data_IF_464995449707
#
_entry.id   IF_464995449707
#
_cell.length_a   1.000
_cell.length_b   1.000
_cell.length_c   1.000
_cell.angle_alpha   90.00
_cell.angle_beta   90.00
_cell.angle_gamma   90.00
#
_symmetry.space_group_name_H-M   'P 1'
#
loop_
_entity.id
_entity.type
_entity.pdbx_description
1 polymer ?
#
# COMPACT_ATOMS: atom_id res chain seq x y z
N UNK A 1 5.17 -8.40 24.97
CA UNK A 1 4.78 -7.31 24.62
C UNK A 1 5.64 -6.34 23.55
N UNK A 2 7.35 -6.75 24.26
CA UNK A 2 8.21 -6.24 22.97
C UNK A 2 8.10 -6.83 21.72
N UNK A 3 7.85 -7.98 21.59
CA UNK A 3 7.99 -8.77 20.61
C UNK A 3 6.77 -9.00 19.74
N UNK A 4 5.64 -8.40 19.82
CA UNK A 4 4.49 -8.01 19.71
C UNK A 4 4.18 -6.70 18.31
N UNK A 5 4.86 -5.81 19.54
CA UNK A 5 5.51 -4.24 19.05
C UNK A 5 6.15 -4.38 17.81
N UNK A 6 7.37 -5.33 18.10
CA UNK A 6 8.55 -5.33 17.04
C UNK A 6 7.74 -6.10 15.59
N UNK A 7 7.24 -7.05 15.73
CA UNK A 7 6.29 -7.86 14.81
C UNK A 7 5.31 -6.69 13.87
N UNK A 8 4.66 -6.13 14.68
CA UNK A 8 3.47 -4.91 14.14
C UNK A 8 4.13 -3.81 13.42
N UNK A 9 5.23 -3.21 13.75
CA UNK A 9 6.43 -2.28 13.52
C UNK A 9 6.60 -2.31 12.22
N UNK A 10 7.52 -3.74 12.01
CA UNK A 10 7.92 -4.10 10.87
C UNK A 10 7.34 -4.74 10.01
N UNK A 11 5.94 -5.58 9.75
CA UNK A 11 4.69 -5.35 8.96
C UNK A 11 4.56 -4.02 8.53
N UNK A 12 4.05 -3.19 9.75
CA UNK A 12 3.72 -1.80 9.02
C UNK A 12 4.31 -1.33 8.01
N UNK A 13 5.76 -1.06 8.53
CA UNK A 13 6.66 -0.46 7.87
C UNK A 13 6.94 -1.40 6.52
N UNK A 14 7.09 -2.41 6.09
CA UNK A 14 6.79 -2.88 4.88
C UNK A 14 5.96 -2.99 4.01
N UNK A 15 4.66 -2.95 4.61
CA UNK A 15 3.36 -2.37 4.22
C UNK A 15 3.27 -0.93 3.48
N UNK A 16 4.10 -0.08 4.19
CA UNK A 16 4.52 1.33 3.60
C UNK A 16 5.44 1.40 2.48
N UNK A 17 6.38 0.66 2.46
CA UNK A 17 7.43 0.67 1.37
C UNK A 17 6.50 0.11 0.67
N UNK A 18 5.74 -0.76 0.82
CA UNK A 18 5.48 -1.58 -0.91
C UNK A 18 4.03 -0.85 -1.10
N UNK A 19 3.75 -0.18 -0.05
CA UNK A 19 2.68 0.73 -0.74
C UNK A 19 3.01 2.34 -1.45
N UNK A 20 4.37 2.23 -1.17
CA UNK A 20 4.73 3.52 -1.94
C UNK A 20 5.36 2.84 -2.82
N UNK A 21 5.61 2.17 -3.56
CA UNK A 21 5.86 1.75 -4.87
C UNK A 21 5.25 1.99 -5.83
N UNK A 22 3.41 1.98 -6.01
CA UNK A 22 2.81 2.13 -7.16
C UNK A 22 2.87 3.67 -7.45
N UNK A 23 2.90 4.53 -6.17
CA UNK A 23 3.69 6.03 -6.31
C UNK A 23 4.61 6.31 -7.32
N UNK A 24 5.32 5.64 -6.62
CA UNK A 24 6.83 5.60 -7.59
C UNK A 24 7.11 5.44 -8.83
N UNK A 25 6.46 4.19 -8.90
CA UNK A 25 5.79 3.86 -10.24
C UNK A 25 5.15 5.31 -11.21
N UNK A 26 4.15 5.25 -10.63
CA UNK A 26 3.27 6.15 -11.46
C UNK A 26 4.55 7.49 -11.92
N UNK A 27 5.08 8.13 -10.60
CA UNK A 27 5.40 9.26 -10.65
C UNK A 27 6.96 8.63 -12.11
N UNK A 28 7.64 7.99 -12.23
CA UNK A 28 8.32 7.93 -12.88
C UNK A 28 8.07 7.62 -14.65
N UNK A 29 6.35 6.98 -14.70
CA UNK A 29 5.82 7.40 -15.59
C UNK A 29 4.99 8.76 -16.13
N UNK A 30 4.93 9.25 -14.67
CA UNK A 30 4.77 10.82 -15.28
C UNK A 30 5.48 11.56 -15.45
N UNK A 31 6.70 11.47 -15.62
CA UNK A 31 7.70 12.02 -15.36
C UNK A 31 7.79 13.41 -14.05
N UNK A 32 7.62 12.83 -12.85
CA UNK A 32 7.60 13.29 -11.61
C UNK A 32 5.96 14.15 -11.65
N UNK A 33 5.16 14.27 -12.50
CA UNK A 33 3.79 14.98 -11.99
C UNK A 33 2.89 14.48 -11.56
N UNK A 34 3.64 12.94 -10.92
CA UNK A 34 2.22 12.20 -10.08
C UNK A 34 1.49 12.87 -9.11
N UNK A 35 2.77 13.86 -8.62
CA UNK A 35 1.98 15.18 -7.52
C UNK A 35 2.51 14.40 -5.85
N UNK A 36 2.81 15.58 -4.79
CA UNK A 36 3.58 14.93 -3.47
C UNK A 36 2.15 15.15 -2.99
N UNK A 37 0.65 15.09 -3.48
CA UNK A 37 -0.70 14.97 -2.48
C UNK A 37 -1.27 13.26 -2.32
N UNK A 38 -0.59 12.64 -3.74
CA UNK A 38 -0.82 11.09 -3.87
C UNK A 38 -0.02 10.03 -2.84
N UNK A 39 1.34 10.70 -2.22
CA UNK A 39 2.14 9.78 -1.43
C UNK A 39 0.96 9.56 0.23
N UNK A 40 0.59 10.63 0.42
CA UNK A 40 -0.41 9.56 2.00
C UNK A 40 -1.03 8.96 1.59
N UNK A 41 -1.77 8.96 0.32
CA UNK A 41 -3.29 8.02 -0.10
C UNK A 41 -2.64 6.99 -0.30
N UNK A 42 -1.23 6.40 -1.25
CA UNK A 42 -0.75 5.74 -1.62
C UNK A 42 -0.48 4.55 -0.70
N UNK A 43 0.39 5.28 0.79
CA UNK A 43 0.88 4.60 2.01
C UNK A 43 -0.53 3.91 2.46
N UNK A 44 -1.07 4.99 2.73
CA UNK A 44 -2.95 5.12 3.77
C UNK A 44 -3.28 3.63 3.56
N UNK A 45 -3.58 3.62 1.97
CA UNK A 45 -4.12 2.75 1.35
C UNK A 45 -3.45 1.33 1.10
N UNK A 46 -2.15 1.22 1.07
CA UNK A 46 -1.12 0.09 1.35
C UNK A 46 -1.35 -0.52 2.64
N UNK A 47 -1.74 0.33 3.97
CA UNK A 47 -1.59 -0.27 5.03
C UNK A 47 -2.54 -1.01 5.58
N UNK A 48 -3.95 -0.45 4.91
CA UNK A 48 -5.13 -0.68 4.74
C UNK A 48 -5.38 -1.85 3.87
N UNK A 49 -4.82 -1.99 2.44
CA UNK A 49 -5.05 -3.37 2.00
C UNK A 49 -4.15 -4.21 2.59
N UNK A 50 -2.73 -4.16 3.34
CA UNK A 50 -2.10 -4.83 4.12
C UNK A 50 -2.61 -5.22 5.33
N UNK A 51 -3.42 -4.80 6.22
CA UNK A 51 -3.93 -5.38 7.20
C UNK A 51 -5.27 -5.67 7.05
N UNK A 52 -5.80 -5.63 5.66
CA UNK A 52 -7.37 -5.99 5.70
C UNK A 52 -6.99 -7.69 5.71
N UNK A 53 -6.13 -8.43 4.92
CA UNK A 53 -5.72 -9.73 5.02
C UNK A 53 -5.62 -10.69 6.77
N UNK A 54 -5.21 -10.24 7.46
CA UNK A 54 -5.00 -10.93 9.21
C UNK A 54 -6.09 -10.34 9.55
N UNK A 55 -6.70 -9.55 9.10
CA UNK A 55 -8.26 -9.38 9.56
C UNK A 55 -9.34 -9.66 9.44
N UNK A 56 -9.36 -9.66 7.58
CA UNK A 56 -11.07 -10.38 7.45
C UNK A 56 -10.45 -11.73 6.30
N UNK A 57 -9.48 -12.15 5.52
CA UNK A 57 -8.81 -13.20 4.90
C UNK A 57 -8.19 -14.33 5.45
N UNK A 58 -7.21 -14.23 5.94
CA UNK A 58 -6.25 -15.20 6.50
C UNK A 58 -5.29 -15.17 7.37
N UNK A 59 -4.60 -16.11 8.35
CA UNK A 59 -3.76 -15.45 9.29
C UNK A 59 -2.76 -16.91 9.02
N UNK A 60 -2.69 -17.42 8.11
CA UNK A 60 -1.72 -18.51 8.01
C UNK A 60 -0.53 -17.78 7.06
N UNK A 61 0.35 -18.46 6.86
CA UNK A 61 1.81 -18.11 6.39
C UNK A 61 1.84 -17.69 4.85
N UNK A 62 0.68 -18.21 4.04
CA UNK A 62 0.12 -17.87 3.02
C UNK A 62 -0.89 -16.25 3.38
N UNK A 63 -1.46 -15.75 4.30
CA UNK A 63 -1.88 -14.78 4.54
C UNK A 63 -0.77 -13.09 4.67
N UNK A 64 0.79 -14.24 4.92
CA UNK A 64 1.81 -12.99 5.04
C UNK A 64 2.02 -12.39 3.63
N UNK A 65 2.16 -13.35 2.74
CA UNK A 65 2.27 -13.04 0.97
C UNK A 65 1.08 -12.37 0.43
N UNK A 66 0.08 -12.45 0.71
CA UNK A 66 -1.13 -11.64 0.37
C UNK A 66 -1.67 -10.57 1.00
N UNK A 67 -1.05 -10.49 1.75
CA UNK A 67 -1.28 -9.24 2.52
C UNK A 67 -0.21 -8.02 2.31
N UNK A 68 0.87 -8.49 1.58
CA UNK A 68 2.58 -7.75 0.52
C UNK A 68 1.74 -7.39 -0.84
N UNK A 69 0.71 -8.80 -1.21
CA UNK A 69 0.27 -8.35 -2.55
C UNK A 69 -1.09 -7.29 -2.29
N UNK A 70 -1.87 -7.36 -1.87
CA UNK A 70 -2.78 -6.49 -1.24
C UNK A 70 -2.21 -4.76 -0.72
N UNK A 71 -1.54 -4.87 0.02
CA UNK A 71 -0.54 -3.61 0.14
C UNK A 71 0.30 -2.39 -1.18
N UNK A 72 0.46 -3.85 -2.23
CA UNK A 72 0.56 -3.31 -3.37
C UNK A 72 -0.61 -2.45 -4.40
N UNK A 73 -1.67 -3.87 -4.55
CA UNK A 73 -2.61 -3.72 -5.19
C UNK A 73 -3.93 -2.63 -5.11
N UNK A 74 -3.83 -2.37 -3.52
CA UNK A 74 -4.75 -0.91 -2.78
C UNK A 74 -4.70 0.54 -3.59
N UNK A 75 -3.10 1.11 -2.74
CA UNK A 75 -2.54 1.82 -3.61
C UNK A 75 -2.59 2.07 -5.14
N UNK A 76 -2.50 1.01 -5.99
CA UNK A 76 -2.40 1.07 -7.26
C UNK A 76 -3.74 1.49 -7.85
N UNK A 77 -4.76 1.21 -7.34
CA UNK A 77 -5.93 1.25 -7.71
C UNK A 77 -6.51 2.22 -7.24
N UNK A 78 -6.11 2.85 -6.38
CA UNK A 78 -6.78 4.21 -5.88
C UNK A 78 -6.26 5.00 -6.79
N UNK A 79 -4.83 5.10 -6.71
CA UNK A 79 -3.92 5.70 -7.51
C UNK A 79 -4.16 5.71 -9.06
N UNK A 80 -4.72 4.80 -10.17
CA UNK A 80 -5.55 4.58 -11.39
C UNK A 80 -6.90 5.31 -10.77
N UNK A 81 -7.91 5.45 -10.23
CA UNK A 81 -9.09 6.18 -9.72
C UNK A 81 -9.13 7.32 -9.75
N UNK A 82 -8.02 8.09 -9.06
CA UNK A 82 -7.98 9.36 -8.62
C UNK A 82 -7.37 9.88 -10.19
N UNK A 83 -6.49 9.60 -10.45
CA UNK A 83 -5.96 9.92 -12.14
C UNK A 83 -7.76 10.24 -13.31
N UNK A 84 -8.22 9.13 -13.20
CA UNK A 84 -9.12 8.87 -14.12
C UNK A 84 -10.21 9.84 -13.99
N UNK A 85 -10.55 10.31 -12.20
CA UNK A 85 -11.19 11.71 -12.07
C UNK A 85 -10.35 12.72 -12.22
N UNK A 86 -9.19 12.95 -12.11
CA UNK A 86 -8.97 14.59 -12.81
C UNK A 86 -9.10 14.53 -13.80
N UNK A 87 -9.36 13.68 -15.29
CA UNK A 87 -8.57 14.04 -16.38
C UNK A 87 -10.65 14.22 -16.57
N UNK A 88 -11.07 14.75 -16.31
CA UNK A 88 -12.32 15.17 -16.74
C UNK A 88 -12.41 16.68 -16.23
#
# INVERSE_FOLDING_TARGET
>A
MLFSLLFLTLYTLGWLAIGFVPWLILSVITRGNAGLRHIPISLLSGVVGGLAVPLLIRQDGLGLILSFVLAFVFPALVLAIQRMTHRR
#
